data_IF_072064966652
#
_entry.id   IF_072064966652
#
_cell.length_a   1.000
_cell.length_b   1.000
_cell.length_c   1.000
_cell.angle_alpha   90.00
_cell.angle_beta   90.00
_cell.angle_gamma   90.00
#
_symmetry.space_group_name_H-M   'P 1'
#
loop_
_entity.id
_entity.type
_entity.pdbx_description
1 polymer ?
#
# COMPACT_ATOMS: atom_id res chain seq x y z
N UNK A 1 9.81 -42.29 -50.17
CA UNK A 1 10.93 -41.28 -49.61
C UNK A 1 10.80 -40.24 -50.45
N UNK A 2 10.11 -39.16 -49.45
CA UNK A 2 10.25 -37.72 -50.40
C UNK A 2 10.61 -36.98 -49.24
N UNK A 3 12.10 -36.53 -48.64
CA UNK A 3 12.10 -36.15 -47.60
C UNK A 3 12.10 -34.40 -48.08
N UNK A 4 11.58 -33.85 -47.63
CA UNK A 4 11.88 -31.84 -47.45
C UNK A 4 12.04 -31.72 -45.92
N UNK A 5 13.11 -30.74 -46.24
CA UNK A 5 13.80 -30.36 -44.67
C UNK A 5 13.26 -29.48 -44.78
N UNK A 6 12.10 -28.55 -44.31
CA UNK A 6 12.16 -27.82 -44.01
C UNK A 6 13.11 -26.95 -42.43
N UNK A 7 13.62 -25.77 -42.79
CA UNK A 7 14.52 -24.87 -42.22
C UNK A 7 14.10 -23.96 -41.30
N UNK A 8 13.28 -24.67 -39.82
CA UNK A 8 12.82 -23.47 -38.60
C UNK A 8 14.01 -22.79 -37.82
N UNK A 9 14.07 -21.48 -38.20
CA UNK A 9 14.85 -20.38 -37.55
C UNK A 9 13.91 -19.34 -36.34
N UNK A 10 14.48 -20.37 -35.93
CA UNK A 10 14.40 -19.75 -33.82
C UNK A 10 15.69 -18.46 -33.57
N UNK A 11 14.31 -17.73 -32.86
CA UNK A 11 15.20 -16.69 -31.61
C UNK A 11 15.62 -15.16 -32.57
N UNK A 12 14.94 -14.54 -32.73
CA UNK A 12 15.20 -12.99 -32.42
C UNK A 12 14.83 -12.51 -31.00
N UNK A 13 15.92 -13.08 -29.86
CA UNK A 13 16.14 -12.09 -28.06
C UNK A 13 15.56 -10.41 -29.13
N UNK A 14 14.10 -10.24 -28.40
CA UNK A 14 14.15 -9.00 -28.32
C UNK A 14 14.79 -8.47 -27.24
N UNK A 15 15.76 -7.49 -27.22
CA UNK A 15 16.12 -6.89 -25.74
C UNK A 15 15.12 -6.18 -25.21
N UNK A 16 14.52 -6.79 -24.02
CA UNK A 16 13.66 -5.98 -23.76
C UNK A 16 14.14 -4.62 -22.96
N UNK A 17 14.29 -3.42 -23.86
CA UNK A 17 14.97 -1.95 -23.28
C UNK A 17 14.06 -1.54 -22.31
N UNK A 18 14.69 -1.42 -20.70
CA UNK A 18 14.26 -1.19 -19.75
C UNK A 18 14.06 0.32 -20.10
N UNK A 19 12.43 0.90 -19.98
CA UNK A 19 13.29 2.62 -20.05
C UNK A 19 13.51 3.07 -19.12
N UNK A 20 14.38 4.67 -19.76
CA UNK A 20 15.00 5.29 -18.93
C UNK A 20 13.77 5.57 -17.43
N UNK A 21 14.76 5.96 -16.60
CA UNK A 21 13.80 6.74 -15.08
C UNK A 21 13.64 8.24 -16.00
N UNK A 22 12.03 7.83 -15.48
CA UNK A 22 11.17 9.67 -15.66
C UNK A 22 12.49 10.54 -14.63
N UNK A 23 12.73 11.48 -15.27
CA UNK A 23 13.00 12.88 -14.63
C UNK A 23 12.03 13.29 -13.56
N UNK A 24 12.46 13.52 -12.59
CA UNK A 24 11.18 14.75 -11.82
C UNK A 24 10.41 15.88 -12.75
N UNK A 25 8.83 15.99 -13.16
CA UNK A 25 8.63 17.41 -13.78
C UNK A 25 8.82 17.84 -13.14
N UNK A 26 9.83 19.09 -14.10
CA UNK A 26 9.59 20.20 -13.93
C UNK A 26 8.43 21.12 -13.53
N UNK A 27 8.72 21.47 -12.26
CA UNK A 27 7.81 21.61 -11.32
C UNK A 27 6.28 23.17 -11.31
N UNK A 28 5.26 22.71 -11.62
CA UNK A 28 4.34 23.43 -12.04
C UNK A 28 4.02 23.84 -11.02
N UNK A 29 4.31 25.31 -10.42
CA UNK A 29 4.05 26.11 -9.07
C UNK A 29 2.23 26.18 -8.74
N UNK A 30 1.29 25.81 -9.61
CA UNK A 30 0.35 25.85 -9.55
C UNK A 30 -0.57 24.39 -9.58
N UNK A 31 -0.05 23.39 -9.87
CA UNK A 31 0.00 22.04 -9.17
C UNK A 31 0.44 22.15 -7.85
N UNK A 32 1.35 22.27 -7.85
CA UNK A 32 2.36 22.25 -6.02
C UNK A 32 1.32 22.84 -5.48
N UNK A 33 0.74 24.04 -5.78
CA UNK A 33 -0.33 24.62 -4.98
C UNK A 33 -1.60 23.87 -4.99
N UNK A 34 -2.14 23.59 -5.22
CA UNK A 34 -3.46 22.76 -5.45
C UNK A 34 -3.13 21.24 -4.59
N UNK A 35 -1.85 20.64 -4.98
CA UNK A 35 -1.33 19.62 -4.19
C UNK A 35 -0.85 19.99 -2.42
N UNK A 36 -0.63 21.05 -2.30
CA UNK A 36 -0.47 21.84 -1.36
C UNK A 36 -1.41 21.78 -0.40
N UNK A 37 -2.74 22.28 -1.27
CA UNK A 37 -3.99 22.63 -0.46
C UNK A 37 -4.54 20.80 0.13
N UNK A 38 -4.59 20.11 -0.60
CA UNK A 38 -5.05 18.67 -0.34
C UNK A 38 -4.93 18.00 0.78
N UNK A 39 -4.51 18.52 1.69
CA UNK A 39 -4.13 17.99 3.14
C UNK A 39 -4.12 16.36 2.95
N UNK A 40 -2.46 15.85 3.11
CA UNK A 40 -2.63 14.33 2.92
C UNK A 40 -2.78 13.79 4.43
N UNK A 41 -3.58 14.43 5.04
CA UNK A 41 -3.64 13.59 6.45
C UNK A 41 -5.23 13.48 7.09
N UNK A 42 -6.00 14.02 6.85
CA UNK A 42 -7.00 13.38 7.07
C UNK A 42 -7.63 12.48 7.07
N UNK A 43 -8.26 11.33 8.11
CA UNK A 43 -8.76 10.10 8.23
C UNK A 43 -10.02 10.22 7.92
N UNK A 44 -10.65 10.74 7.86
CA UNK A 44 -11.84 10.93 8.93
C UNK A 44 -12.78 10.76 7.44
N UNK A 45 -12.55 10.94 6.35
CA UNK A 45 -13.51 11.03 4.72
C UNK A 45 -12.97 10.09 4.09
N UNK A 46 -11.82 9.16 4.16
CA UNK A 46 -11.29 8.23 3.34
C UNK A 46 -11.58 7.30 3.29
N UNK A 47 -11.81 6.69 1.67
CA UNK A 47 -12.64 5.91 1.33
C UNK A 47 -11.61 4.65 2.25
N UNK A 48 -13.09 3.34 2.70
CA UNK A 48 -12.77 2.58 3.95
C UNK A 48 -13.02 0.88 2.91
N UNK A 49 -12.12 0.18 3.37
CA UNK A 49 -12.25 -1.38 3.09
C UNK A 49 -13.43 -1.36 3.62
N UNK A 50 -14.52 -2.25 2.73
CA UNK A 50 -15.59 -2.79 3.04
C UNK A 50 -15.56 -4.11 3.90
N UNK A 51 -14.87 -4.72 3.88
CA UNK A 51 -14.53 -5.71 4.69
C UNK A 51 -13.60 -5.77 6.28
N UNK A 52 -12.75 -5.05 6.53
CA UNK A 52 -12.10 -4.62 7.91
C UNK A 52 -12.69 -3.28 8.10
N UNK A 53 -13.03 -2.69 7.60
CA UNK A 53 -13.40 -0.85 7.58
C UNK A 53 -12.18 -0.07 7.90
N UNK A 54 -10.74 -0.49 7.52
CA UNK A 54 -9.84 0.21 7.61
C UNK A 54 -9.48 1.22 6.35
N UNK A 55 -8.96 2.28 6.68
CA UNK A 55 -8.93 3.01 4.80
C UNK A 55 -8.13 2.58 4.31
N UNK A 56 -8.38 2.41 2.76
CA UNK A 56 -7.92 1.82 2.17
C UNK A 56 -6.12 2.31 1.50
N UNK A 57 -5.51 3.36 1.86
CA UNK A 57 -4.68 3.91 1.21
C UNK A 57 -3.64 3.57 2.52
N UNK A 58 -3.82 3.02 3.88
CA UNK A 58 -3.36 2.59 4.80
C UNK A 58 -3.05 1.40 4.67
N UNK A 59 -3.63 0.25 4.49
CA UNK A 59 -3.18 -0.67 4.04
C UNK A 59 -2.36 -1.52 3.04
N UNK A 60 -2.51 -2.67 2.96
CA UNK A 60 -2.16 -3.33 2.06
C UNK A 60 -2.31 -2.76 0.63
N UNK A 61 -1.80 -3.17 -0.64
CA UNK A 61 -2.18 -2.48 -1.65
C UNK A 61 -3.66 -2.98 -2.08
N UNK A 62 -4.26 -1.81 -2.48
CA UNK A 62 -5.41 -2.03 -3.02
C UNK A 62 -5.87 -2.86 -4.16
N UNK A 63 -6.96 -3.95 -4.11
CA UNK A 63 -7.18 -4.77 -4.99
C UNK A 63 -8.40 -4.85 -5.60
N UNK A 64 -8.90 -5.18 -6.45
CA UNK A 64 -9.84 -5.62 -7.55
C UNK A 64 -10.37 -6.91 -7.81
N UNK A 65 -11.64 -7.23 -7.76
CA UNK A 65 -11.88 -8.10 -8.58
C UNK A 65 -12.05 -8.18 -10.08
N UNK A 66 -11.96 -9.26 -10.07
CA UNK A 66 -11.54 -9.56 -11.89
C UNK A 66 -12.19 -10.73 -12.16
N UNK A 67 -12.84 -11.40 -13.81
CA UNK A 67 -13.09 -11.88 -14.75
C UNK A 67 -11.71 -12.30 -15.54
N UNK A 68 -11.67 -13.67 -15.74
CA UNK A 68 -11.05 -13.75 -17.10
C UNK A 68 -12.13 -13.80 -18.20
N UNK A 69 -11.10 -13.04 -19.36
CA UNK A 69 -12.15 -12.92 -20.33
C UNK A 69 -11.79 -14.09 -21.57
N UNK A 70 -12.80 -14.64 -21.80
CA UNK A 70 -12.74 -16.09 -22.92
C UNK A 70 -12.53 -15.47 -24.08
N UNK A 71 -10.82 -15.92 -24.79
CA UNK A 71 -10.80 -15.23 -26.11
C UNK A 71 -9.46 -14.31 -26.18
N UNK A 72 -9.38 -13.36 -24.93
CA UNK A 72 -8.45 -12.48 -24.63
C UNK A 72 -7.63 -13.11 -23.37
N UNK A 73 -6.07 -12.83 -23.46
CA UNK A 73 -5.06 -13.26 -22.52
C UNK A 73 -4.88 -11.70 -21.58
N UNK A 74 -5.85 -11.79 -20.72
CA UNK A 74 -6.19 -10.98 -19.24
C UNK A 74 -7.12 -11.54 -18.65
N UNK A 75 -7.50 -10.72 -17.31
CA UNK A 75 -8.66 -10.33 -16.52
C UNK A 75 -9.42 -9.35 -16.95
N UNK A 76 -10.69 -8.86 -16.35
CA UNK A 76 -10.80 -7.91 -16.64
C UNK A 76 -11.72 -7.53 -15.31
N UNK A 77 -11.85 -6.19 -14.84
CA UNK A 77 -12.47 -6.10 -13.59
C UNK A 77 -13.65 -6.52 -13.43
N UNK A 78 -14.76 -6.69 -12.96
CA UNK A 78 -16.35 -6.87 -12.93
C UNK A 78 -17.05 -5.99 -12.28
N UNK A 79 -16.52 -5.24 -11.27
CA UNK A 79 -17.12 -4.42 -10.62
C UNK A 79 -16.28 -2.54 -10.32
N UNK A 80 -17.30 -1.55 -9.59
CA UNK A 80 -15.63 -0.65 -9.33
C UNK A 80 -15.40 -0.76 -7.78
N UNK A 81 -15.95 -1.74 -6.92
CA UNK A 81 -15.58 -2.07 -5.54
C UNK A 81 -14.24 -2.33 -5.35
N UNK A 82 -13.03 -1.55 -4.29
CA UNK A 82 -11.99 -1.54 -4.26
C UNK A 82 -11.90 -2.23 -2.72
N UNK A 83 -10.96 -3.16 -2.36
CA UNK A 83 -10.05 -3.79 -1.41
C UNK A 83 -9.65 -3.59 -1.09
N UNK A 84 -8.49 -3.89 0.48
CA UNK A 84 -7.22 -3.92 0.57
C UNK A 84 -7.12 -5.75 -0.43
N UNK A 85 -5.89 -5.98 -0.92
CA UNK A 85 -5.67 -7.31 -1.51
C UNK A 85 -5.64 -8.44 -0.02
N UNK A 86 -4.89 -8.07 0.94
CA UNK A 86 -5.18 -9.33 1.73
C UNK A 86 -7.36 -9.73 2.11
N UNK A 87 -7.50 -8.71 2.46
CA UNK A 87 -8.98 -8.76 2.24
C UNK A 87 -9.72 -9.52 0.69
N UNK A 88 -9.58 -8.62 -0.07
CA UNK A 88 -9.72 -9.81 -1.60
C UNK A 88 -9.80 -11.18 -1.79
N UNK A 89 -8.66 -11.45 -1.38
CA UNK A 89 -8.07 -12.77 -1.08
C UNK A 89 -9.12 -13.57 -0.19
N UNK A 90 -9.27 -13.25 0.60
CA UNK A 90 -10.10 -13.52 1.78
C UNK A 90 -11.52 -13.96 1.50
N UNK A 91 -11.94 -13.06 0.84
CA UNK A 91 -13.38 -13.17 0.11
C UNK A 91 -13.47 -14.20 -0.66
N UNK A 92 -11.94 -13.95 -1.53
CA UNK A 92 -12.02 -15.26 -2.74
C UNK A 92 -11.92 -16.66 -2.11
N UNK A 93 -11.46 -17.30 -0.27
CA UNK A 93 -11.67 -18.11 -0.25
C UNK A 93 -12.14 -18.53 0.60
N UNK A 94 -13.42 -17.66 0.36
CA UNK A 94 -14.68 -18.04 1.73
C UNK A 94 -15.81 -18.75 1.03
N UNK A 95 -16.84 -19.16 1.95
CA UNK A 95 -18.17 -19.37 1.34
C UNK A 95 -18.74 -18.76 0.57
N UNK A 96 -18.27 -17.36 0.72
CA UNK A 96 -18.87 -16.51 -0.68
C UNK A 96 -18.48 -16.27 -1.77
N UNK A 97 -16.75 -17.16 -2.24
CA UNK A 97 -16.38 -17.63 -3.24
C UNK A 97 -16.90 -17.29 -4.37
N UNK A 98 -16.48 -16.14 -5.22
CA UNK A 98 -16.70 -15.73 -6.25
C UNK A 98 -17.59 -14.86 -6.25
N UNK A 99 -18.15 -14.15 -5.55
CA UNK A 99 -19.27 -12.98 -5.73
C UNK A 99 -18.68 -12.32 -4.73
N UNK A 100 -18.82 -10.98 -5.64
CA UNK A 100 -18.63 -9.53 -4.75
C UNK A 100 -19.35 -9.39 -3.48
N UNK A 101 -19.18 -8.48 -2.08
CA UNK A 101 -19.68 -8.79 -1.17
C UNK A 101 -20.68 -7.38 -1.12
N UNK A 102 -20.51 -6.57 -2.03
CA UNK A 102 -21.23 -4.98 -2.24
C UNK A 102 -22.71 -5.31 -3.46
N UNK A 103 -21.94 -5.87 -4.65
CA UNK A 103 -22.78 -6.15 -5.47
C UNK A 103 -23.19 -7.37 -6.22
N UNK A 104 -22.75 -8.52 -5.57
CA UNK A 104 -22.60 -9.56 -5.81
C UNK A 104 -22.35 -10.23 -6.95
N UNK A 105 -21.75 -9.38 -8.12
CA UNK A 105 -21.22 -9.49 -9.26
C UNK A 105 -20.15 -10.73 -9.45
N UNK A 106 -20.51 -11.72 -10.12
CA UNK A 106 -19.38 -12.76 -10.05
C UNK A 106 -17.89 -12.94 -10.44
N UNK A 107 -17.16 -13.02 -9.85
CA UNK A 107 -15.44 -12.91 -9.96
C UNK A 107 -14.96 -14.46 -10.10
N UNK A 108 -13.92 -14.47 -10.49
CA UNK A 108 -12.48 -15.73 -10.76
C UNK A 108 -11.46 -15.49 -10.24
N UNK A 109 -11.18 -14.02 -10.07
CA UNK A 109 -9.75 -13.82 -9.48
C UNK A 109 -9.22 -12.66 -9.18
N UNK A 110 -8.68 -11.92 -8.20
CA UNK A 110 -8.00 -11.03 -7.44
C UNK A 110 -6.89 -10.08 -7.95
N UNK A 111 -6.81 -9.36 -8.20
CA UNK A 111 -5.29 -8.73 -8.90
C UNK A 111 -5.60 -7.21 -7.73
N UNK A 112 -4.19 -7.09 -7.62
CA UNK A 112 -3.73 -5.54 -7.08
C UNK A 112 -4.07 -4.78 -8.14
N UNK A 113 -4.17 -3.39 -7.63
CA UNK A 113 -4.27 -2.23 -8.35
C UNK A 113 -2.59 -2.29 -8.19
N UNK A 114 -1.83 -2.11 -9.37
CA UNK A 114 -0.69 -2.05 -10.14
C UNK A 114 -0.39 -0.40 -9.19
N UNK A 115 0.90 0.21 -9.15
CA UNK A 115 1.41 1.55 -8.45
C UNK A 115 1.63 2.18 -9.78
N UNK A 116 0.94 3.47 -9.76
CA UNK A 116 1.09 4.45 -11.28
C UNK A 116 2.41 4.92 -11.52
N UNK A 117 2.99 4.67 -10.84
CA UNK A 117 4.65 5.11 -10.90
C UNK A 117 5.52 4.06 -11.33
N UNK A 118 5.36 3.01 -10.55
CA UNK A 118 6.24 1.88 -10.85
C UNK A 118 5.80 1.42 -11.77
N UNK A 119 4.22 0.70 -12.61
CA UNK A 119 3.79 -0.27 -13.65
C UNK A 119 2.11 1.34 -14.09
N UNK A 120 2.84 1.90 -14.54
CA UNK A 120 1.89 2.96 -15.25
C UNK A 120 0.55 2.08 -15.94
N UNK A 121 1.78 0.83 -16.87
CA UNK A 121 0.23 0.73 -18.08
C UNK A 121 -0.39 -0.44 -17.11
N UNK A 122 0.17 -1.16 -16.38
CA UNK A 122 -0.75 -1.73 -15.35
C UNK A 122 -2.11 -1.36 -14.40
N UNK A 123 -1.39 0.08 -13.64
CA UNK A 123 -2.79 0.79 -13.26
C UNK A 123 -3.37 1.71 -13.92
N UNK A 124 -3.13 1.30 -15.74
CA UNK A 124 -4.61 2.19 -15.82
C UNK A 124 -5.40 1.06 -16.85
N UNK A 125 -4.62 -0.19 -16.96
CA UNK A 125 -5.19 -1.39 -17.10
C UNK A 125 -6.32 -1.68 -16.16
N UNK A 126 -6.16 -1.21 -14.88
CA UNK A 126 -6.52 -2.02 -13.61
C UNK A 126 -7.74 -0.82 -13.41
N UNK A 127 -7.67 0.45 -13.54
CA UNK A 127 -8.22 1.18 -13.39
C UNK A 127 -9.27 1.08 -14.09
N UNK A 128 -9.31 1.37 -15.62
CA UNK A 128 -10.25 0.58 -16.54
C UNK A 128 -11.12 -0.64 -16.09
N UNK A 129 -12.37 0.22 -15.21
CA UNK A 129 -13.01 -1.15 -15.00
C UNK A 129 -14.15 -1.59 -16.54
N UNK A 130 -14.31 -0.59 -16.99
CA UNK A 130 -15.34 -1.08 -18.32
C UNK A 130 -13.92 -1.51 -19.30
N UNK A 131 -12.69 -1.38 -19.89
CA UNK A 131 -12.39 -1.98 -20.58
C UNK A 131 -12.04 -1.64 -21.60
N UNK A 132 -12.51 0.00 -22.05
CA UNK A 132 -12.98 0.73 -23.20
C UNK A 132 -11.31 1.23 -23.31
N UNK A 133 -10.76 1.14 -23.12
CA UNK A 133 -9.16 2.20 -23.33
C UNK A 133 -9.10 3.59 -22.45
N UNK A 134 -9.99 3.55 -21.77
CA UNK A 134 -9.96 5.42 -21.47
C UNK A 134 -10.84 5.16 -20.16
N UNK A 135 -10.41 6.10 -19.30
CA UNK A 135 -10.71 6.39 -17.97
C UNK A 135 -11.36 7.24 -17.71
N UNK A 136 -12.91 7.04 -16.99
CA UNK A 136 -13.93 8.29 -17.33
C UNK A 136 -13.79 8.86 -15.85
N UNK A 137 -14.10 10.19 -15.04
CA UNK A 137 -13.75 11.48 -13.94
C UNK A 137 -13.89 9.92 -12.70
N UNK A 138 -14.95 9.05 -12.77
CA UNK A 138 -15.56 8.21 -11.93
C UNK A 138 -14.38 7.72 -11.56
N UNK A 139 -13.55 6.39 -12.34
CA UNK A 139 -12.80 5.85 -12.35
C UNK A 139 -11.85 6.22 -11.77
N UNK A 140 -11.37 7.52 -12.36
CA UNK A 140 -9.81 8.18 -12.19
C UNK A 140 -10.25 8.61 -10.32
N UNK A 141 -11.31 9.06 -9.68
CA UNK A 141 -11.43 9.48 -9.11
C UNK A 141 -11.32 8.67 -7.39
N UNK A 142 -12.19 8.02 -7.71
CA UNK A 142 -12.34 6.48 -6.79
C UNK A 142 -10.88 6.05 -6.60
N UNK A 143 -10.12 5.61 -7.87
CA UNK A 143 -8.88 5.08 -7.74
C UNK A 143 -7.84 5.98 -7.38
N UNK A 144 -7.55 7.43 -7.03
CA UNK A 144 -6.74 7.99 -6.07
C UNK A 144 -7.00 8.29 -4.67
N UNK A 145 -8.61 8.07 -4.59
CA UNK A 145 -9.12 8.57 -3.34
C UNK A 145 -8.42 6.87 -2.40
N UNK A 146 -8.81 6.01 -3.38
CA UNK A 146 -8.49 4.69 -2.26
C UNK A 146 -6.98 4.33 -2.05
N UNK A 147 -5.91 4.73 -3.13
CA UNK A 147 -4.52 4.53 -3.00
C UNK A 147 -3.81 5.80 -2.49
N UNK A 148 -4.06 6.67 -1.76
CA UNK A 148 -3.42 7.82 -2.04
C UNK A 148 -4.06 8.36 -0.51
N UNK A 149 -3.63 8.98 0.27
CA UNK A 149 -4.07 9.45 1.36
C UNK A 149 -4.72 10.89 0.81
N UNK A 150 -5.62 11.23 0.30
CA UNK A 150 -6.20 12.94 0.03
C UNK A 150 -7.54 12.92 0.70
N UNK A 151 -7.64 13.94 1.14
CA UNK A 151 -8.74 15.00 1.83
C UNK A 151 -9.83 14.87 0.29
N UNK A 152 -10.80 13.78 0.39
CA UNK A 152 -11.69 13.60 -0.38
C UNK A 152 -12.59 15.00 -0.42
N UNK A 153 -13.04 15.88 -0.01
CA UNK A 153 -14.05 17.34 -0.40
C UNK A 153 -12.81 18.17 -1.05
N UNK A 154 -11.67 18.35 -0.19
CA UNK A 154 -10.33 19.00 -1.10
C UNK A 154 -10.43 18.98 -2.50
N UNK A 155 -10.31 17.56 -2.72
CA UNK A 155 -10.01 17.14 -3.83
C UNK A 155 -11.08 17.21 -4.91
N UNK A 156 -12.24 17.41 -4.50
CA UNK A 156 -13.49 17.76 -5.20
C UNK A 156 -13.65 18.94 -5.40
N UNK A 157 -13.18 20.12 -4.83
CA UNK A 157 -13.18 20.95 -4.81
C UNK A 157 -12.67 21.41 -5.78
N UNK A 158 -11.35 20.91 -6.06
CA UNK A 158 -10.16 20.77 -7.35
C UNK A 158 -10.20 20.13 -8.34
N UNK A 159 -11.39 19.31 -8.54
CA UNK A 159 -11.21 18.00 -9.24
C UNK A 159 -11.44 18.63 -10.72
N UNK A 160 -12.46 19.28 -11.30
CA UNK A 160 -12.65 19.96 -12.57
C UNK A 160 -11.38 20.71 -12.94
N UNK A 161 -10.78 21.35 -12.33
CA UNK A 161 -10.04 22.09 -12.84
C UNK A 161 -8.53 21.32 -12.94
N UNK A 162 -8.40 20.05 -12.29
CA UNK A 162 -7.58 19.33 -12.22
C UNK A 162 -7.57 18.50 -13.70
N UNK A 163 -9.19 17.34 -14.15
CA UNK A 163 -9.17 17.53 -15.08
C UNK A 163 -9.60 17.63 -16.54
N UNK A 164 -9.80 19.34 -16.40
CA UNK A 164 -9.57 19.55 -17.87
C UNK A 164 -8.02 19.85 -18.38
N UNK A 165 -6.61 19.73 -17.14
CA UNK A 165 -5.32 19.47 -17.25
C UNK A 165 -5.00 18.40 -17.95
N UNK A 166 -5.83 17.21 -17.29
CA UNK A 166 -5.65 15.74 -17.85
C UNK A 166 -6.28 15.15 -19.39
N UNK A 167 -7.27 15.86 -19.36
CA UNK A 167 -8.41 15.56 -20.73
C UNK A 167 -7.85 17.16 -21.67
N UNK A 168 -6.87 16.64 -22.62
CA UNK A 168 -6.41 17.11 -23.43
C UNK A 168 -6.96 17.33 -24.38
N UNK A 169 -8.09 16.58 -25.15
CA UNK A 169 -8.61 17.05 -26.15
C UNK A 169 -10.22 17.30 -25.61
N UNK A 170 -10.55 17.25 -24.32
CA UNK A 170 -11.91 17.46 -23.77
C UNK A 170 -12.84 16.54 -24.46
N UNK A 171 -12.30 15.28 -24.67
CA UNK A 171 -13.94 14.05 -24.62
C UNK A 171 -14.11 13.87 -23.08
N UNK A 172 -14.29 13.98 -22.30
CA UNK A 172 -14.70 13.59 -20.66
C UNK A 172 -13.87 12.16 -20.55
N UNK A 173 -13.14 12.10 -20.67
CA UNK A 173 -12.09 11.03 -20.50
C UNK A 173 -10.79 10.92 -21.28
N UNK A 174 -9.62 10.37 -20.18
CA UNK A 174 -8.54 10.11 -20.37
C UNK A 174 -7.75 9.23 -21.33
N UNK A 175 -7.86 8.92 -22.59
CA UNK A 175 -6.97 8.02 -23.12
C UNK A 175 -5.54 7.94 -22.44
N UNK A 176 -4.98 6.41 -23.13
CA UNK A 176 -3.73 6.19 -22.38
C UNK A 176 -2.90 7.35 -22.78
N UNK A 177 -2.72 7.13 -23.49
CA UNK A 177 -1.47 8.99 -24.62
C UNK A 177 -1.65 9.82 -23.64
N UNK A 178 -3.32 10.65 -22.76
CA UNK A 178 -3.16 11.85 -22.54
C UNK A 178 -2.77 11.65 -20.97
N UNK A 179 -2.97 10.27 -20.65
CA UNK A 179 -2.34 9.90 -19.01
C UNK A 179 -1.37 9.96 -18.49
N UNK A 180 -0.46 8.91 -20.06
CA UNK A 180 1.23 9.30 -20.28
C UNK A 180 2.18 10.91 -20.26
N UNK A 181 0.70 11.58 -20.72
CA UNK A 181 1.56 12.50 -20.91
C UNK A 181 2.27 13.57 -19.69
N UNK A 182 2.91 14.83 -20.26
CA UNK A 182 3.62 15.60 -18.88
C UNK A 182 2.75 16.34 -19.06
N UNK A 183 3.15 16.60 -17.58
CA UNK A 183 2.53 17.16 -16.60
C UNK A 183 0.79 16.49 -16.53
N UNK A 184 0.27 15.44 -16.70
CA UNK A 184 -1.22 15.05 -16.71
C UNK A 184 -0.97 14.32 -15.97
N UNK A 185 -2.36 12.93 -15.48
CA UNK A 185 -2.60 12.28 -14.56
C UNK A 185 -1.14 11.82 -13.80
N UNK A 186 -0.79 11.10 -14.49
CA UNK A 186 0.89 10.53 -14.00
C UNK A 186 1.21 11.21 -13.80
N UNK A 187 1.93 12.01 -13.90
CA UNK A 187 3.14 13.16 -13.03
C UNK A 187 2.36 13.61 -11.63
N UNK A 188 0.71 13.67 -11.97
CA UNK A 188 0.07 14.12 -10.44
C UNK A 188 0.64 12.82 -9.62
N UNK A 189 0.27 12.07 -10.00
CA UNK A 189 0.58 10.24 -9.22
C UNK A 189 1.63 10.00 -8.65
N UNK A 190 2.58 11.09 -9.54
CA UNK A 190 4.33 10.83 -8.76
C UNK A 190 4.48 11.81 -7.58
N UNK A 191 3.83 12.90 -7.81
CA UNK A 191 3.70 14.10 -6.93
C UNK A 191 2.86 13.64 -5.35
N UNK A 192 1.94 13.49 -5.76
CA UNK A 192 0.94 12.50 -4.40
C UNK A 192 2.12 11.63 -4.24
N UNK A 193 2.60 10.57 -4.67
CA UNK A 193 3.24 9.78 -3.86
C UNK A 193 4.56 10.24 -3.36
N UNK A 194 5.45 11.07 -4.12
CA UNK A 194 6.61 11.53 -3.64
C UNK A 194 6.36 12.11 -1.97
N UNK A 195 5.18 13.09 -1.67
CA UNK A 195 4.74 13.31 -0.66
C UNK A 195 4.24 12.72 0.31
N UNK A 196 3.67 11.24 -0.32
CA UNK A 196 3.02 10.14 0.92
C UNK A 196 4.30 9.44 1.77
N UNK A 197 5.47 9.62 0.79
CA UNK A 197 6.75 9.27 1.49
C UNK A 197 7.58 9.93 1.75
N UNK A 198 7.91 11.37 2.13
CA UNK A 198 8.34 12.09 2.75
C UNK A 198 7.72 12.57 4.58
N UNK A 199 9.17 12.15 5.17
CA UNK A 199 9.61 11.95 6.33
C UNK A 199 8.54 12.77 6.83
N UNK A 200 7.44 12.98 7.87
CA UNK A 200 6.48 13.38 8.91
C UNK A 200 7.77 14.67 9.19
N UNK A 201 7.83 16.10 8.64
CA UNK A 201 8.40 16.72 9.10
C UNK A 201 7.89 17.31 10.48
N UNK A 202 9.01 17.00 11.63
CA UNK A 202 8.12 16.99 13.10
C UNK A 202 7.54 18.77 13.01
N UNK A 203 6.28 18.29 13.88
CA UNK A 203 5.49 19.46 14.44
C UNK A 203 6.34 21.13 14.53
N UNK A 204 6.79 21.66 13.57
CA UNK A 204 6.68 23.23 13.76
C UNK A 204 6.06 23.44 14.54
N UNK A 205 6.32 23.36 16.09
CA UNK A 205 5.15 23.66 17.36
C UNK A 205 5.39 23.59 18.40
N UNK A 206 5.77 22.08 18.57
CA UNK A 206 5.71 20.80 19.82
C UNK A 206 6.87 21.07 20.41
N UNK A 207 7.73 21.65 20.24
CA UNK A 207 9.55 21.35 21.46
C UNK A 207 8.95 21.75 22.56
N UNK A 208 7.22 21.67 23.16
CA UNK A 208 7.06 21.96 25.25
C UNK A 208 6.47 20.74 25.06
N UNK A 209 6.13 19.47 24.50
CA UNK A 209 5.07 18.75 24.85
C UNK A 209 5.72 16.95 25.22
N UNK A 210 7.05 17.09 24.00
CA UNK A 210 7.54 15.45 24.12
C UNK A 210 8.34 15.06 25.43
N UNK A 211 8.62 15.95 26.17
CA UNK A 211 8.81 15.66 27.53
C UNK A 211 8.28 15.01 28.41
N UNK A 212 6.60 15.22 28.63
CA UNK A 212 5.43 14.91 29.56
C UNK A 212 4.84 13.25 29.01
N UNK A 213 5.16 13.25 27.70
CA UNK A 213 4.37 12.27 27.19
C UNK A 213 5.11 11.16 27.27
N UNK A 214 6.49 11.14 27.12
CA UNK A 214 7.19 9.74 27.46
C UNK A 214 7.63 9.38 29.05
N UNK A 215 7.05 10.45 29.88
CA UNK A 215 6.74 10.20 31.14
C UNK A 215 5.74 9.75 31.66
N UNK A 216 4.79 10.29 30.79
CA UNK A 216 3.42 9.30 31.30
C UNK A 216 2.89 7.85 30.59
N UNK A 217 3.35 7.65 29.49
CA UNK A 217 3.77 6.16 28.70
C UNK A 217 4.11 5.31 29.54
N UNK A 218 5.35 5.49 30.18
CA UNK A 218 6.61 4.80 31.10
C UNK A 218 5.78 4.77 32.58
N UNK A 219 5.19 5.73 33.13
CA UNK A 219 4.25 5.44 34.27
C UNK A 219 3.16 4.51 34.14
N UNK A 220 2.47 4.77 33.08
CA UNK A 220 1.15 3.84 32.59
C UNK A 220 1.57 2.32 33.08
N UNK A 221 2.77 2.22 31.87
CA UNK A 221 3.11 1.02 31.84
C UNK A 221 3.63 0.14 32.99
N UNK A 222 3.90 0.69 33.91
CA UNK A 222 4.84 0.41 35.27
C UNK A 222 3.43 0.16 36.34
N UNK A 223 2.62 1.01 36.55
CA UNK A 223 1.25 0.68 37.04
C UNK A 223 0.21 -0.84 35.84
N UNK A 224 -0.09 -0.68 35.15
CA UNK A 224 -0.49 -1.88 34.55
C UNK A 224 0.11 -2.71 35.15
N UNK A 225 1.61 -3.29 34.93
CA UNK A 225 2.45 -4.42 35.42
C UNK A 225 2.17 -4.69 36.59
N UNK A 226 2.13 -3.55 37.86
CA UNK A 226 2.01 -3.86 39.11
C UNK A 226 0.40 -4.27 39.33
N UNK A 227 -0.50 -3.53 38.69
CA UNK A 227 -1.77 -4.31 38.90
C UNK A 227 -2.43 -5.77 38.24
N UNK A 228 -1.07 -6.07 37.22
CA UNK A 228 -1.21 -7.43 37.17
C UNK A 228 -0.53 -8.42 37.66
N UNK A 229 0.65 -7.54 38.84
CA UNK A 229 0.91 -9.03 39.36
C UNK A 229 0.47 -8.71 40.50
N UNK A 230 -0.46 -7.63 41.25
CA UNK A 230 -1.30 -8.05 42.29
C UNK A 230 -2.12 -9.31 42.04
N UNK A 231 -2.80 -9.02 40.76
CA UNK A 231 -3.91 -9.80 40.72
C UNK A 231 -3.31 -11.51 40.55
N UNK A 232 -2.20 -11.82 40.32
CA UNK A 232 -1.76 -13.19 40.07
C UNK A 232 -2.04 -14.23 41.53
N UNK A 233 -2.02 -13.35 42.38
CA UNK A 233 -2.07 -14.05 44.17
C UNK A 233 -3.31 -14.75 44.53
N UNK A 234 -4.60 -14.98 43.92
CA UNK A 234 -6.04 -15.12 44.69
C UNK A 234 -6.95 -16.46 43.52
N UNK A 235 -5.88 -17.20 42.84
CA UNK A 235 -6.10 -18.12 42.62
C UNK A 235 -5.30 -18.99 41.84
N UNK A 236 -4.65 -19.74 43.12
CA UNK A 236 -4.41 -21.20 42.73
C UNK A 236 -5.15 -22.18 43.09
N UNK A 237 -4.80 -22.79 41.84
CA UNK A 237 -5.49 -23.85 41.75
C UNK A 237 -4.56 -25.22 42.88
N UNK A 238 -5.53 -25.66 43.59
CA UNK A 238 -4.96 -26.63 44.27
C UNK A 238 -4.51 -27.98 43.18
N UNK A 239 -3.51 -28.11 42.54
CA UNK A 239 -2.55 -29.15 41.76
C UNK A 239 -1.47 -28.94 41.68
N UNK A 240 -0.56 -29.76 42.55
CA UNK A 240 0.46 -29.75 42.89
C UNK A 240 1.84 -29.85 41.70
N UNK A 241 1.19 -30.32 40.72
CA UNK A 241 2.35 -30.92 39.28
C UNK A 241 2.23 -29.47 38.58
N UNK A 242 1.05 -28.69 38.36
CA UNK A 242 0.90 -27.65 36.95
C UNK A 242 1.61 -26.21 37.68
N UNK A 243 1.59 -26.31 38.73
CA UNK A 243 2.92 -24.93 39.45
C UNK A 243 4.04 -25.44 38.79
N UNK A 244 5.00 -25.94 38.88
CA UNK A 244 6.08 -26.51 38.46
C UNK A 244 5.85 -26.47 37.06
N UNK A 245 5.20 -26.74 36.46
CA UNK A 245 5.09 -26.88 34.86
C UNK A 245 5.36 -25.62 34.42
N UNK A 246 4.54 -24.22 35.09
CA UNK A 246 4.50 -23.10 34.97
C UNK A 246 5.58 -22.56 35.27
N UNK A 247 6.17 -22.45 36.54
CA UNK A 247 7.43 -22.36 36.74
C UNK A 247 8.73 -22.27 35.74
N UNK A 248 8.81 -23.72 35.68
CA UNK A 248 9.83 -23.79 34.31
C UNK A 248 9.58 -23.40 33.41
N UNK A 249 8.39 -23.43 32.82
CA UNK A 249 7.91 -22.22 31.42
C UNK A 249 8.28 -21.25 31.27
N UNK A 250 8.08 -20.73 32.69
CA UNK A 250 8.64 -19.08 32.47
C UNK A 250 9.95 -18.74 32.92
N UNK A 251 10.75 -19.68 33.16
CA UNK A 251 12.21 -19.81 33.73
C UNK A 251 12.95 -20.24 31.71
N UNK A 252 11.98 -21.26 31.48
CA UNK A 252 12.81 -21.05 29.61
C UNK A 252 12.44 -19.80 29.04
N UNK A 253 10.91 -19.22 29.21
CA UNK A 253 10.73 -17.99 28.58
C UNK A 253 12.05 -16.44 28.53
N UNK A 254 11.90 -16.50 29.91
CA UNK A 254 13.16 -15.62 30.68
C UNK A 254 14.24 -16.37 29.76
N UNK A 255 14.98 -16.99 29.53
CA UNK A 255 16.49 -17.72 29.10
C UNK A 255 16.22 -17.27 27.78
N UNK A 256 15.12 -17.76 26.87
CA UNK A 256 15.07 -17.57 25.74
C UNK A 256 14.83 -15.99 25.20
N UNK A 257 14.54 -15.40 26.07
CA UNK A 257 14.68 -13.85 25.68
C UNK A 257 15.93 -13.26 26.14
N UNK A 258 16.53 -13.75 27.20
CA UNK A 258 18.07 -13.27 27.21
C UNK A 258 19.12 -13.08 26.28
N UNK A 259 18.77 -14.75 25.34
CA UNK A 259 19.29 -15.01 24.20
C UNK A 259 19.36 -14.44 23.11
N UNK A 260 18.07 -13.68 22.90
CA UNK A 260 17.48 -13.23 21.79
C UNK A 260 18.11 -11.29 22.13
N UNK A 261 18.16 -11.03 23.14
CA UNK A 261 18.88 -9.65 23.74
C UNK A 261 20.22 -10.15 23.33
N UNK A 262 21.18 -10.99 23.92
CA UNK A 262 22.72 -11.21 23.50
C UNK A 262 23.10 -11.10 21.77
N UNK A 263 21.93 -11.41 20.52
CA UNK A 263 22.32 -12.02 19.77
C UNK A 263 21.96 -10.69 19.09
N UNK A 264 20.83 -9.67 19.09
CA UNK A 264 20.66 -8.19 19.07
C UNK A 264 21.87 -7.38 18.93
N UNK A 265 22.69 -7.47 20.33
CA UNK A 265 23.84 -7.01 20.85
C UNK A 265 24.84 -6.88 19.98
N UNK A 266 25.00 -8.44 19.53
CA UNK A 266 26.48 -8.58 18.82
C UNK A 266 25.89 -8.35 17.43
N UNK A 267 24.63 -8.59 16.63
CA UNK A 267 24.48 -7.97 15.32
C UNK A 267 24.84 -6.47 15.41
N UNK A 268 24.65 -5.72 16.06
CA UNK A 268 24.02 -4.37 16.23
C UNK A 268 26.33 -4.30 16.73
N UNK A 269 26.25 -4.72 16.85
CA UNK A 269 27.96 -4.23 17.28
C UNK A 269 29.05 -4.85 16.00
N UNK A 270 28.56 -6.11 15.17
CA UNK A 270 28.88 -6.25 13.56
C UNK A 270 28.91 -5.45 12.88
N UNK A 271 27.58 -4.64 12.84
CA UNK A 271 27.24 -3.47 12.02
C UNK A 271 28.16 -2.13 12.30
N UNK A 272 27.85 -1.59 13.52
CA UNK A 272 29.17 -0.43 13.76
C UNK A 272 30.27 -0.90 13.29
N UNK A 273 30.72 -2.25 12.96
CA UNK A 273 32.32 -2.82 12.40
C UNK A 273 31.94 -2.54 11.10
N UNK A 274 31.09 -3.30 10.34
CA UNK A 274 30.80 -2.82 9.22
C UNK A 274 31.24 -1.39 8.41
N UNK A 275 30.35 -0.63 9.49
CA UNK A 275 30.26 0.62 9.03
C UNK A 275 31.54 1.72 8.82
N UNK A 276 31.90 1.73 9.86
CA UNK A 276 34.20 2.01 10.55
C UNK A 276 34.90 1.30 9.07
N UNK A 277 35.00 0.07 9.05
CA UNK A 277 35.44 -0.64 7.63
C UNK A 277 35.07 0.08 6.22
N UNK A 278 33.68 0.11 6.18
CA UNK A 278 33.18 1.18 4.83
C UNK A 278 34.11 2.04 4.66
N UNK A 279 33.91 3.30 5.93
CA UNK A 279 34.51 4.53 6.23
C UNK A 279 36.13 4.71 5.86
N UNK A 280 36.86 3.59 6.13
CA UNK A 280 38.19 4.03 5.64
C UNK A 280 39.12 3.42 4.64
N UNK A 281 38.09 2.82 3.52
CA UNK A 281 37.97 2.19 1.91
C UNK A 281 37.55 3.30 1.47
N UNK A 282 36.56 4.34 1.95
CA UNK A 282 36.26 5.61 0.68
C UNK A 282 37.16 6.75 1.14
#
# INVERSE_FOLDING_TARGET
>A
ISSSLASCSCGIAQEIEVPAPRTEPESDAKLDEIIQGLDLASTEESPECPVCLEVLCQGDHCAVLTIEVSGLRGTRRVCSHLFHASCAHNIAGSASAGRCPLCRTPFDAVKAVADPVSDPDGWFATVDAEGDGRLSQKQVKEALEAQFPIHAERFDENFDELWQRWDLDGSGFISKEEFMARGALLDFTWLLKARSTAPASPPVGSQRAVAHDVAYIASNRAQVAFEAAQHVEEEVPEYEDDAALAQRLALEALATAELRRQQIDEDAALAVSLAEGAAFQA
#
